data_IF_891048867763
#
_entry.id   IF_891048867763
#
_cell.length_a   1.000
_cell.length_b   1.000
_cell.length_c   1.000
_cell.angle_alpha   90.00
_cell.angle_beta   90.00
_cell.angle_gamma   90.00
#
_symmetry.space_group_name_H-M   'P 1'
#
loop_
_entity.id
_entity.type
_entity.pdbx_description
1 polymer ?
#
# COMPACT_ATOMS: atom_id res chain seq x y z
N UNK A 1 -13.66 16.48 14.86
CA UNK A 1 -12.40 15.57 14.02
C UNK A 1 -13.15 14.99 12.56
N UNK A 2 -13.97 14.84 12.71
CA UNK A 2 -14.80 14.02 11.58
C UNK A 2 -14.93 15.32 10.17
N UNK A 3 -15.28 16.20 10.06
CA UNK A 3 -15.15 17.17 9.39
C UNK A 3 -13.41 17.62 8.84
N UNK A 4 -12.14 17.36 9.89
CA UNK A 4 -10.88 17.64 8.99
C UNK A 4 -10.78 15.99 8.47
N UNK A 5 -10.60 14.48 8.96
CA UNK A 5 -10.51 14.05 8.02
C UNK A 5 -11.52 13.95 6.40
N UNK A 6 -12.32 14.51 6.64
CA UNK A 6 -13.19 14.93 5.29
C UNK A 6 -12.57 15.37 4.48
N UNK A 7 -12.37 16.74 5.47
CA UNK A 7 -11.41 17.85 4.38
C UNK A 7 -9.61 17.13 3.96
N UNK A 8 -9.59 16.32 4.95
CA UNK A 8 -8.25 16.18 4.25
C UNK A 8 -8.33 15.35 2.71
N UNK A 9 -9.42 14.60 3.45
CA UNK A 9 -9.76 13.62 1.88
C UNK A 9 -10.11 14.35 0.83
N UNK A 10 -10.98 15.61 1.14
CA UNK A 10 -11.06 16.42 0.03
C UNK A 10 -9.90 16.61 -0.58
N UNK A 11 -9.33 17.86 0.15
CA UNK A 11 -8.24 18.37 -0.16
C UNK A 11 -7.27 17.32 -1.00
N UNK A 12 -7.23 15.92 -0.88
CA UNK A 12 -6.52 15.29 -1.22
C UNK A 12 -6.76 14.92 -2.74
N UNK A 13 -8.64 14.31 -3.05
CA UNK A 13 -8.88 14.35 -4.34
C UNK A 13 -8.44 15.31 -5.43
N UNK A 14 -8.90 16.56 -4.60
CA UNK A 14 -8.97 17.44 -5.57
C UNK A 14 -7.79 18.06 -5.80
N UNK A 15 -6.76 17.81 -5.38
CA UNK A 15 -5.20 17.91 -5.78
C UNK A 15 -4.97 17.84 -6.92
N UNK A 16 -4.13 18.70 -7.68
CA UNK A 16 -3.82 19.15 -9.35
C UNK A 16 -2.46 18.82 -9.39
N UNK A 17 -1.80 18.10 -9.46
CA UNK A 17 -0.32 17.50 -9.67
C UNK A 17 0.22 18.83 -10.97
N UNK A 18 1.40 19.26 -10.52
CA UNK A 18 2.36 19.75 -11.18
C UNK A 18 2.48 19.34 -12.65
N UNK A 19 2.56 18.14 -12.50
CA UNK A 19 2.84 17.14 -13.41
C UNK A 19 1.80 16.77 -14.69
N UNK A 20 1.31 17.56 -15.12
CA UNK A 20 -0.05 16.85 -15.37
C UNK A 20 -1.09 16.25 -14.88
N UNK A 21 -1.32 16.60 -13.86
CA UNK A 21 -2.61 16.30 -13.25
C UNK A 21 -2.48 14.92 -12.97
N UNK A 22 -1.15 13.98 -12.69
CA UNK A 22 -1.21 12.96 -12.78
C UNK A 22 -1.86 12.11 -11.19
N UNK A 23 -2.13 12.94 -10.66
CA UNK A 23 -3.21 12.55 -9.20
C UNK A 23 -4.36 12.08 -9.50
N UNK A 24 -5.19 10.99 -8.95
CA UNK A 24 -5.98 10.60 -9.44
C UNK A 24 -6.47 9.91 -8.37
N UNK A 25 -7.53 9.76 -7.44
CA UNK A 25 -8.31 9.77 -6.08
C UNK A 25 -9.17 9.94 -6.36
N UNK A 26 -10.16 9.24 -6.41
CA UNK A 26 -11.69 9.54 -7.29
C UNK A 26 -12.73 9.04 -6.11
N UNK A 27 -12.36 7.91 -4.66
CA UNK A 27 -13.37 7.64 -3.73
C UNK A 27 -12.03 7.13 -2.91
N UNK A 28 -12.84 6.53 -1.79
CA UNK A 28 -11.95 5.47 -1.05
C UNK A 28 -11.97 4.51 -1.44
N UNK A 29 -12.32 4.17 -2.64
CA UNK A 29 -12.65 2.99 -3.60
C UNK A 29 -13.12 3.25 -4.48
N UNK A 30 -12.22 2.95 -5.92
CA UNK A 30 -12.50 3.07 -7.05
C UNK A 30 -11.33 2.15 -8.29
N UNK A 31 -12.30 1.74 -9.55
CA UNK A 31 -11.35 0.79 -10.21
C UNK A 31 -10.85 1.88 -11.52
N UNK A 32 -9.79 1.67 -11.86
CA UNK A 32 -8.69 2.32 -12.59
C UNK A 32 -8.59 1.19 -14.36
N UNK A 33 -9.31 1.12 -15.01
CA UNK A 33 -8.73 0.20 -16.43
C UNK A 33 -7.79 1.19 -17.31
N UNK A 34 -6.58 0.39 -17.45
CA UNK A 34 -6.06 0.74 -18.52
C UNK A 34 -5.70 0.32 -19.41
N UNK A 35 -5.91 0.46 -20.82
CA UNK A 35 -5.69 -0.52 -22.30
C UNK A 35 -4.92 0.14 -23.28
N UNK A 36 -3.73 -0.68 -23.23
CA UNK A 36 -2.83 0.05 -24.38
C UNK A 36 -2.38 -1.16 -25.29
N UNK A 37 -2.09 -1.07 -26.58
CA UNK A 37 -1.65 -1.97 -27.42
C UNK A 37 -2.77 -3.55 -26.72
N UNK A 38 -3.90 -3.75 -26.65
CA UNK A 38 -4.81 -4.85 -26.77
C UNK A 38 -4.14 -6.12 -25.82
N UNK A 39 -3.45 -5.03 -24.29
CA UNK A 39 -3.71 -5.75 -22.84
C UNK A 39 -4.50 -4.61 -22.36
N UNK A 40 -4.93 -4.97 -21.25
CA UNK A 40 -5.33 -4.56 -20.06
C UNK A 40 -5.44 -4.87 -18.79
N UNK A 41 -5.50 -4.03 -18.18
CA UNK A 41 -5.30 -3.97 -16.58
C UNK A 41 -6.09 -3.21 -15.59
N UNK A 42 -6.58 -3.57 -15.11
CA UNK A 42 -7.53 -3.34 -14.08
C UNK A 42 -7.09 -2.83 -12.41
N UNK A 43 -6.61 -1.69 -12.26
CA UNK A 43 -6.53 -1.30 -10.62
C UNK A 43 -7.52 -0.89 -9.49
N UNK A 44 -7.86 -1.95 -8.84
CA UNK A 44 -8.43 -1.38 -7.74
C UNK A 44 -8.01 -0.52 -6.61
N UNK A 45 -8.32 0.63 -6.21
CA UNK A 45 -7.87 1.36 -5.43
C UNK A 45 -8.08 1.22 -4.16
N UNK A 46 -7.75 0.90 -2.79
CA UNK A 46 -8.66 0.59 -1.89
C UNK A 46 -8.24 1.62 -0.86
N UNK A 47 -8.68 2.52 0.18
CA UNK A 47 -8.49 2.43 1.56
C UNK A 47 -8.53 1.85 2.50
N UNK A 48 -6.98 1.93 3.08
CA UNK A 48 -6.61 0.30 4.19
C UNK A 48 -6.23 1.43 5.54
N UNK A 49 -6.79 2.50 5.66
CA UNK A 49 -6.50 3.13 6.93
C UNK A 49 -7.14 2.17 8.33
N UNK A 50 -8.01 1.65 8.52
CA UNK A 50 -8.25 0.35 9.55
C UNK A 50 -6.86 -0.15 9.70
N UNK A 51 -5.34 0.26 9.18
CA UNK A 51 -4.25 -0.39 9.53
C UNK A 51 -4.65 -0.81 11.10
N UNK A 52 -4.05 -1.68 11.57
CA UNK A 52 -3.95 -1.86 12.96
C UNK A 52 -2.46 -1.05 13.41
N UNK A 53 -1.51 -0.79 12.70
CA UNK A 53 -0.54 0.02 13.34
C UNK A 53 -0.27 1.25 12.45
N UNK A 54 0.15 2.31 12.96
CA UNK A 54 -0.35 3.45 12.51
C UNK A 54 -1.18 4.48 11.39
N UNK A 55 -2.30 3.10 11.01
CA UNK A 55 -3.59 3.57 10.57
C UNK A 55 -4.29 4.25 11.76
N UNK A 56 -5.56 3.55 11.97
CA UNK A 56 -6.79 4.44 12.34
C UNK A 56 -6.92 4.58 13.64
N UNK A 57 -5.61 3.76 14.80
CA UNK A 57 -5.91 4.01 16.06
C UNK A 57 -5.10 5.42 16.09
N UNK A 58 -3.86 5.52 15.49
CA UNK A 58 -2.86 6.73 15.39
C UNK A 58 -3.23 7.82 15.04
N UNK A 59 -4.01 7.52 13.70
CA UNK A 59 -5.15 9.08 13.20
C UNK A 59 -6.26 9.30 13.91
N UNK A 60 -7.21 8.72 14.96
CA UNK A 60 -7.86 9.01 15.93
C UNK A 60 -7.56 9.67 17.50
N UNK A 61 -6.61 8.72 17.72
CA UNK A 61 -6.29 8.92 18.96
C UNK A 61 -5.61 10.44 18.91
N UNK A 62 -5.08 10.93 18.11
CA UNK A 62 -3.88 12.20 17.50
C UNK A 62 -2.85 12.51 18.98
N UNK A 63 -2.39 11.87 19.20
CA UNK A 63 -1.30 11.53 20.73
C UNK A 63 -0.53 12.80 20.31
N UNK A 64 0.08 12.82 19.04
CA UNK A 64 0.93 13.91 18.79
C UNK A 64 0.37 15.30 18.63
N UNK A 65 -0.30 15.33 18.98
CA UNK A 65 -1.52 16.46 19.28
C UNK A 65 -1.38 17.23 20.68
N UNK A 66 -2.08 16.01 21.06
CA UNK A 66 -2.24 15.70 22.65
C UNK A 66 -1.30 15.82 23.95
N UNK A 67 0.18 15.24 23.82
CA UNK A 67 1.11 14.83 24.22
C UNK A 67 1.83 15.99 24.37
N UNK A 68 1.72 17.62 22.95
CA UNK A 68 2.69 18.44 22.93
C UNK A 68 3.99 18.13 22.80
N UNK A 69 4.51 18.91 23.66
CA UNK A 69 6.13 19.03 23.72
C UNK A 69 6.57 17.66 24.92
N UNK A 70 6.02 16.64 25.07
CA UNK A 70 5.56 15.78 26.34
C UNK A 70 6.58 14.44 25.68
N UNK A 71 7.87 14.41 25.90
CA UNK A 71 8.45 13.26 25.41
C UNK A 71 8.31 11.41 26.14
N UNK A 72 8.08 12.03 27.15
CA UNK A 72 7.64 10.76 28.17
C UNK A 72 6.03 10.09 27.43
N UNK A 73 5.58 10.38 26.88
CA UNK A 73 4.30 9.81 26.05
C UNK A 73 4.80 9.08 25.19
N UNK A 74 4.62 8.21 25.33
CA UNK A 74 4.76 6.95 23.62
C UNK A 74 3.49 7.04 23.30
N UNK A 75 3.23 7.86 21.94
CA UNK A 75 2.39 7.45 21.24
C UNK A 75 2.02 6.12 20.46
N UNK A 76 2.76 5.03 20.35
CA UNK A 76 2.64 4.21 20.07
C UNK A 76 2.11 3.00 20.81
N UNK A 77 1.60 3.58 22.44
CA UNK A 77 1.48 2.83 23.95
C UNK A 77 0.15 3.76 24.57
N UNK A 78 -0.78 4.52 23.52
CA UNK A 78 -1.55 5.23 24.09
C UNK A 78 -3.01 4.44 23.83
N UNK A 79 -3.90 3.92 24.63
CA UNK A 79 -5.18 3.31 24.70
C UNK A 79 -6.20 4.42 24.77
N UNK A 80 -7.56 4.19 23.69
CA UNK A 80 -8.42 4.91 24.17
C UNK A 80 -9.27 5.73 25.39
N UNK A 81 -9.96 6.41 25.39
CA UNK A 81 -9.78 7.05 26.88
C UNK A 81 -8.92 7.54 27.39
N UNK A 82 -7.58 7.59 27.39
CA UNK A 82 -6.53 8.05 27.51
C UNK A 82 -6.63 9.96 27.48
N UNK A 83 -6.17 10.81 27.88
CA UNK A 83 -6.30 12.43 27.69
C UNK A 83 -5.27 12.27 26.56
N UNK A 84 -4.69 11.81 26.47
CA UNK A 84 -3.66 11.88 24.89
C UNK A 84 -3.77 10.88 23.57
N UNK A 85 -5.61 10.53 24.16
CA UNK A 85 -5.90 9.68 22.71
C UNK A 85 -7.55 10.43 22.30
N UNK A 86 -7.69 11.28 21.53
CA UNK A 86 -9.04 12.12 21.34
C UNK A 86 -9.43 12.70 22.81
N UNK A 87 -8.23 13.25 23.81
CA UNK A 87 -8.42 14.29 24.70
C UNK A 87 -9.57 13.26 25.78
N UNK A 88 -9.35 12.30 25.54
CA UNK A 88 -10.14 11.14 26.62
C UNK A 88 -11.47 10.75 26.08
N UNK A 89 -11.80 11.33 25.09
CA UNK A 89 -13.23 11.80 24.59
C UNK A 89 -13.40 10.61 23.73
N UNK A 90 -13.88 9.01 24.53
CA UNK A 90 -14.58 8.05 23.74
C UNK A 90 -15.51 8.42 22.62
N UNK A 91 -16.60 9.02 22.32
CA UNK A 91 -17.31 9.41 21.50
C UNK A 91 -16.75 9.66 20.32
N UNK A 92 -15.70 10.24 20.27
CA UNK A 92 -15.14 11.55 19.04
C UNK A 92 -13.93 10.32 18.60
N UNK A 93 -13.30 9.49 19.72
CA UNK A 93 -12.70 8.33 19.28
C UNK A 93 -13.36 7.33 18.41
N UNK A 94 -14.84 6.72 18.91
CA UNK A 94 -15.38 5.49 18.28
C UNK A 94 -15.91 6.05 17.39
N UNK A 95 -15.98 7.45 16.98
CA UNK A 95 -16.67 7.58 15.78
C UNK A 95 -16.03 8.28 14.43
N UNK A 96 -14.49 8.72 14.84
CA UNK A 96 -13.64 8.77 14.03
C UNK A 96 -13.27 6.90 13.53
N UNK A 97 -13.10 6.00 14.70
CA UNK A 97 -12.82 4.87 14.34
C UNK A 97 -13.62 4.05 13.03
N UNK A 98 -15.65 3.99 13.42
CA UNK A 98 -16.33 4.02 12.73
C UNK A 98 -16.07 4.61 11.21
N UNK A 99 -15.85 5.77 11.32
CA UNK A 99 -15.67 6.54 9.61
C UNK A 99 -14.38 5.91 9.30
N UNK A 100 -13.67 5.50 9.28
CA UNK A 100 -11.91 5.26 9.17
C UNK A 100 -12.73 3.68 7.90
N UNK A 101 -13.34 2.86 9.32
CA UNK A 101 -14.22 1.38 8.90
C UNK A 101 -15.07 1.36 8.03
N UNK A 102 -15.69 2.20 7.99
CA UNK A 102 -16.47 2.71 6.57
C UNK A 102 -16.03 2.92 4.92
N UNK A 103 -14.79 3.47 5.34
CA UNK A 103 -14.05 3.66 4.41
C UNK A 103 -13.19 2.37 3.87
N UNK A 104 -13.01 1.25 4.78
CA UNK A 104 -12.09 0.30 4.78
C UNK A 104 -13.38 -1.14 4.30
N UNK A 105 -14.49 -0.75 4.63
CA UNK A 105 -15.91 -1.70 4.49
C UNK A 105 -16.43 -1.27 2.70
N UNK A 106 -16.49 0.00 2.37
CA UNK A 106 -16.59 0.47 0.98
C UNK A 106 -15.61 -0.70 0.07
N UNK A 107 -14.26 -0.22 0.42
CA UNK A 107 -12.89 -0.60 -0.43
C UNK A 107 -13.12 -2.19 -0.40
N UNK A 108 -13.35 -3.04 0.81
CA UNK A 108 -13.57 -4.22 0.93
C UNK A 108 -14.93 -4.99 0.04
N UNK A 109 -16.12 -4.57 -0.11
CA UNK A 109 -17.19 -4.88 -0.71
C UNK A 109 -16.51 -4.64 -2.33
N UNK A 110 -15.97 -3.51 -2.32
CA UNK A 110 -15.73 -3.05 -4.10
C UNK A 110 -14.91 -3.95 -4.28
N UNK A 111 -13.89 -4.01 -3.61
CA UNK A 111 -12.77 -5.04 -4.53
C UNK A 111 -13.37 -6.61 -5.05
N UNK A 112 -14.40 -7.12 -3.69
CA UNK A 112 -15.30 -8.30 -3.73
C UNK A 112 -16.02 -8.51 -5.21
N UNK A 113 -16.72 -7.51 -5.21
CA UNK A 113 -17.61 -7.32 -6.74
C UNK A 113 -17.26 -7.21 -7.66
N UNK A 114 -16.01 -6.23 -8.22
CA UNK A 114 -15.19 -5.68 -9.00
C UNK A 114 -13.95 -7.04 -9.41
N UNK A 115 -13.74 -6.91 -8.33
CA UNK A 115 -12.50 -8.53 -8.80
C UNK A 115 -13.51 -9.91 -9.73
N UNK A 116 -14.52 -10.49 -9.04
CA UNK A 116 -15.17 -11.61 -9.89
C UNK A 116 -15.54 -10.56 -11.18
N UNK A 117 -15.79 -9.51 -11.04
CA UNK A 117 -16.57 -8.98 -12.44
C UNK A 117 -15.34 -8.81 -13.55
N UNK A 118 -14.56 -8.49 -13.27
CA UNK A 118 -12.87 -8.27 -14.02
C UNK A 118 -12.83 -9.34 -15.03
N UNK A 119 -12.39 -8.42 -16.31
CA UNK A 119 -11.80 -9.56 -17.32
C UNK A 119 -10.15 -9.24 -18.07
N UNK A 120 -9.86 -8.28 -16.96
CA UNK A 120 -8.64 -7.83 -17.51
C UNK A 120 -7.32 -8.90 -17.40
N UNK A 121 -6.23 -8.58 -18.15
CA UNK A 121 -5.53 -9.28 -18.52
C UNK A 121 -4.33 -9.53 -17.00
N UNK A 122 -4.10 -8.29 -16.41
CA UNK A 122 -3.80 -7.95 -15.07
C UNK A 122 -4.60 -7.05 -13.90
N UNK A 123 -4.48 -7.83 -12.35
CA UNK A 123 -5.71 -7.29 -11.70
C UNK A 123 -4.52 -6.77 -10.85
N UNK A 124 -4.32 -5.50 -10.21
CA UNK A 124 -3.44 -5.25 -9.27
C UNK A 124 -4.66 -4.15 -8.45
N UNK A 125 -3.85 -4.85 -7.00
CA UNK A 125 -3.95 -3.72 -5.72
C UNK A 125 -3.41 -2.51 -6.04
N UNK A 126 -3.68 -1.54 -5.41
CA UNK A 126 -3.11 -0.20 -4.92
C UNK A 126 -3.45 -0.16 -3.50
N UNK A 127 -2.72 0.70 -2.54
CA UNK A 127 -3.28 1.47 -1.57
C UNK A 127 -2.22 1.94 -0.71
N UNK A 128 -2.63 2.38 0.21
CA UNK A 128 -1.80 2.84 1.05
C UNK A 128 -0.71 1.84 2.18
N UNK A 129 -1.71 1.04 2.57
CA UNK A 129 -1.10 0.48 3.93
C UNK A 129 -0.82 -0.80 3.43
N UNK A 130 0.24 -1.95 4.02
CA UNK A 130 -0.01 -3.40 3.53
C UNK A 130 -0.55 -4.40 4.60
N UNK A 131 -1.52 -5.18 4.20
CA UNK A 131 -1.57 -6.34 5.46
C UNK A 131 -0.16 -6.97 5.97
N UNK A 132 0.66 -7.45 5.64
CA UNK A 132 1.53 -7.54 6.62
C UNK A 132 2.23 -7.05 7.27
N UNK A 133 2.69 -5.72 6.76
CA UNK A 133 3.40 -4.52 7.83
C UNK A 133 2.20 -4.04 8.65
N UNK A 134 1.28 -3.50 8.99
CA UNK A 134 0.64 -3.23 9.03
C UNK A 134 -0.99 -3.51 10.02
N UNK A 135 -1.07 -4.39 9.70
CA UNK A 135 -2.37 -5.28 10.51
C UNK A 135 -2.68 -6.06 10.98
N UNK A 136 -3.23 -6.26 12.47
CA UNK A 136 -3.41 -7.45 12.70
C UNK A 136 -4.05 -8.62 11.93
N UNK A 137 -3.52 -9.78 12.44
CA UNK A 137 -3.90 -11.38 11.79
C UNK A 137 -5.21 -11.11 10.98
N UNK A 138 -6.68 -10.94 11.69
CA UNK A 138 -8.15 -10.92 11.18
C UNK A 138 -7.90 -10.27 10.30
N UNK A 139 -7.53 -9.00 10.37
CA UNK A 139 -7.58 -8.09 9.36
C UNK A 139 -6.98 -8.31 7.65
N UNK A 140 -5.25 -8.82 8.21
CA UNK A 140 -4.81 -8.98 7.15
C UNK A 140 -4.91 -10.81 6.63
N UNK A 141 -5.44 -11.54 7.02
CA UNK A 141 -5.93 -12.37 6.30
C UNK A 141 -6.87 -11.76 5.35
N UNK A 142 -7.98 -11.37 6.02
CA UNK A 142 -9.08 -11.02 5.28
C UNK A 142 -8.49 -10.26 3.90
N UNK A 143 -7.52 -9.60 3.86
CA UNK A 143 -7.28 -8.70 2.57
C UNK A 143 -6.44 -9.84 1.92
N UNK A 144 -5.52 -10.42 2.29
CA UNK A 144 -4.94 -11.60 1.66
C UNK A 144 -5.74 -12.61 0.95
N UNK A 145 -6.90 -13.18 1.79
CA UNK A 145 -8.07 -13.60 1.08
C UNK A 145 -8.67 -13.27 -0.16
N UNK A 146 -8.61 -11.69 -0.71
CA UNK A 146 -9.10 -10.92 -1.53
C UNK A 146 -8.20 -11.06 -2.90
N UNK A 147 -7.01 -11.29 -2.51
CA UNK A 147 -6.00 -11.80 -3.77
C UNK A 147 -5.51 -13.15 -3.76
N UNK A 148 -6.33 -14.42 -3.30
CA UNK A 148 -5.92 -15.51 -4.02
C UNK A 148 -7.07 -15.80 -5.27
N UNK A 149 -6.81 -16.34 -6.27
CA UNK A 149 -7.56 -17.01 -7.10
C UNK A 149 -8.42 -17.80 -6.40
N UNK A 150 -9.68 -17.72 -7.25
CA UNK A 150 -10.87 -18.92 -7.19
C UNK A 150 -10.08 -20.55 -7.43
N UNK A 151 -11.13 -21.14 -6.52
CA UNK A 151 -10.85 -22.85 -6.38
C UNK A 151 -10.54 -23.41 -8.12
N UNK A 152 -9.74 -24.03 -8.28
CA UNK A 152 -9.91 -25.05 -9.53
C UNK A 152 -10.63 -25.41 -10.32
N UNK A 153 -11.55 -26.01 -9.11
CA UNK A 153 -13.24 -26.24 -10.07
C UNK A 153 -13.57 -25.12 -10.57
N UNK A 154 -13.76 -23.93 -10.57
CA UNK A 154 -14.09 -23.00 -11.39
C UNK A 154 -13.70 -23.35 -12.93
N UNK A 155 -14.46 -23.63 -13.81
CA UNK A 155 -14.44 -24.22 -15.29
C UNK A 155 -14.35 -23.04 -16.30
N UNK A 156 -13.45 -22.03 -15.71
CA UNK A 156 -13.68 -20.93 -16.59
C UNK A 156 -12.39 -20.46 -16.51
N UNK A 157 -11.48 -20.07 -17.44
CA UNK A 157 -10.27 -19.37 -17.72
C UNK A 157 -10.27 -18.48 -16.33
N UNK A 158 -9.41 -18.70 -16.10
CA UNK A 158 -8.67 -17.81 -14.48
C UNK A 158 -9.46 -16.08 -14.39
N UNK A 159 -10.96 -16.53 -13.79
CA UNK A 159 -11.24 -15.48 -13.50
C UNK A 159 -11.61 -14.89 -12.21
N UNK A 160 -10.49 -14.63 -11.69
CA UNK A 160 -10.35 -13.86 -10.02
C UNK A 160 -8.38 -14.17 -9.50
N UNK A 161 -8.48 -13.81 -8.49
CA UNK A 161 -7.20 -13.40 -8.11
C UNK A 161 -6.35 -11.86 -8.21
N UNK A 162 -5.02 -11.84 -7.78
CA UNK A 162 -4.88 -10.66 -7.98
C UNK A 162 -3.00 -10.85 -8.15
N UNK A 163 -2.05 -9.86 -9.33
CA UNK A 163 -1.07 -10.01 -9.79
C UNK A 163 0.06 -9.35 -8.66
N UNK A 164 -0.49 -8.26 -8.42
CA UNK A 164 0.70 -6.89 -7.65
C UNK A 164 -0.56 -6.66 -6.95
N UNK A 165 0.30 -6.63 -5.94
CA UNK A 165 -0.63 -5.37 -4.66
C UNK A 165 0.58 -4.35 -4.37
N UNK A 166 0.17 -3.12 -4.86
CA UNK A 166 1.54 -2.04 -4.21
C UNK A 166 1.02 -0.63 -2.88
N UNK A 167 1.69 -0.92 -2.17
CA UNK A 167 1.74 -0.40 -0.70
C UNK A 167 2.68 0.98 -0.93
N UNK A 168 2.71 1.90 0.45
CA UNK A 168 3.37 2.54 0.42
C UNK A 168 3.70 2.81 2.30
N UNK A 169 4.00 3.43 2.87
CA UNK A 169 3.74 3.86 4.25
C UNK A 169 5.11 3.40 4.78
N UNK A 170 5.62 2.23 4.74
CA UNK A 170 7.14 2.28 5.23
C UNK A 170 8.05 3.02 5.08
N UNK A 171 8.36 3.68 4.11
CA UNK A 171 9.19 4.53 3.48
C UNK A 171 10.42 3.98 2.86
N UNK A 172 10.48 2.86 2.74
CA UNK A 172 11.24 1.55 2.05
C UNK A 172 10.69 0.73 0.44
N UNK A 173 11.57 0.28 0.02
CA UNK A 173 11.21 -0.32 -1.18
C UNK A 173 11.82 -2.68 -0.52
N UNK A 174 10.62 -3.33 -1.23
CA UNK A 174 10.71 -4.75 -1.36
C UNK A 174 9.67 -5.25 -2.50
N UNK A 175 9.65 -6.63 -2.69
CA UNK A 175 9.05 -7.30 -2.82
C UNK A 175 8.68 -8.80 -2.19
N UNK A 176 8.31 -9.33 -1.97
CA UNK A 176 7.29 -10.24 -1.69
C UNK A 176 6.45 -10.64 -2.30
N UNK A 177 6.06 -12.41 -2.28
CA UNK A 177 4.98 -13.23 -2.76
C UNK A 177 4.66 -14.00 -2.09
N UNK A 178 3.52 -14.35 -2.66
CA UNK A 178 2.48 -15.45 -1.49
C UNK A 178 2.85 -16.79 -2.00
N UNK A 179 2.23 -18.11 -1.13
CA UNK A 179 2.27 -19.24 -2.49
C UNK A 179 1.35 -19.26 -2.80
N UNK A 180 0.13 -18.62 -3.60
CA UNK A 180 -0.65 -18.28 -4.28
C UNK A 180 -0.12 -17.48 -5.16
N UNK A 181 1.25 -17.21 -5.81
CA UNK A 181 1.85 -16.21 -6.51
C UNK A 181 0.93 -14.75 -6.32
N UNK A 182 0.78 -14.01 -5.51
CA UNK A 182 0.48 -12.68 -5.75
C UNK A 182 1.68 -12.20 -5.34
N UNK A 183 2.18 -10.84 -5.86
CA UNK A 183 3.33 -10.05 -5.57
C UNK A 183 2.54 -8.71 -4.86
N UNK A 184 3.75 -8.52 -3.36
CA UNK A 184 3.53 -7.52 -3.11
C UNK A 184 4.52 -6.24 -3.05
N UNK A 185 4.34 -5.22 -3.53
CA UNK A 185 5.67 -4.33 -3.71
C UNK A 185 5.25 -2.93 -2.78
N UNK A 186 6.23 -2.97 -1.73
CA UNK A 186 6.34 -1.42 -1.19
C UNK A 186 6.98 -0.86 -2.07
N UNK A 187 6.53 0.29 -2.33
CA UNK A 187 6.44 1.40 -3.40
C UNK A 187 7.10 2.93 -2.16
N UNK A 188 7.44 3.09 -1.33
CA UNK A 188 7.15 4.18 -0.21
C UNK A 188 8.32 5.05 0.02
N UNK A 189 9.25 4.94 -0.75
CA UNK A 189 10.22 5.73 -0.49
C UNK A 189 10.34 6.70 -1.99
N UNK A 190 9.40 7.39 -2.29
CA UNK A 190 9.21 8.81 -3.15
C UNK A 190 8.34 9.42 -3.06
N UNK A 191 8.13 10.63 -3.43
CA UNK A 191 7.14 11.54 -3.83
C UNK A 191 7.51 12.88 -2.96
N UNK A 192 9.00 13.04 -1.82
CA UNK A 192 9.55 14.01 -1.19
C UNK A 192 9.59 13.51 0.45
N UNK A 193 10.01 12.01 0.63
CA UNK A 193 9.69 11.99 2.14
C UNK A 193 10.75 10.83 2.19
N UNK A 194 10.95 11.27 3.70
CA UNK A 194 12.48 10.41 4.27
C UNK A 194 12.87 9.09 3.62
N UNK A 195 13.60 8.61 3.03
CA UNK A 195 13.65 7.09 2.71
C UNK A 195 14.45 6.13 3.92
N UNK A 196 13.72 5.04 4.13
CA UNK A 196 14.06 3.94 5.32
C UNK A 196 14.10 2.75 4.44
N UNK A 197 15.49 2.24 5.11
CA UNK A 197 15.60 0.41 4.86
C UNK A 197 14.24 0.06 4.10
N UNK A 198 14.27 -0.73 3.57
CA UNK A 198 12.85 -1.95 2.86
C UNK A 198 12.74 -2.62 4.36
N UNK A 199 11.41 -3.25 4.22
CA UNK A 199 10.91 -3.71 5.56
C UNK A 199 11.19 -5.58 4.63
N UNK A 200 12.28 -6.37 5.16
CA UNK A 200 12.13 -7.57 4.74
C UNK A 200 10.34 -8.45 5.35
N UNK A 201 9.31 -9.33 4.14
CA UNK A 201 8.89 -10.06 4.92
C UNK A 201 9.44 -10.84 5.98
N UNK A 202 9.07 -10.56 7.50
CA UNK A 202 9.52 -11.07 8.54
C UNK A 202 10.19 -12.65 8.14
N UNK A 203 11.05 -13.62 8.05
CA UNK A 203 11.51 -15.02 7.82
C UNK A 203 10.94 -15.57 9.29
N UNK A 204 11.38 -14.50 10.44
CA UNK A 204 10.49 -14.42 11.91
C UNK A 204 9.51 -13.91 11.87
N UNK A 205 8.51 -13.78 10.65
CA UNK A 205 7.26 -12.97 11.10
C UNK A 205 6.56 -14.18 12.31
N UNK A 206 6.78 -15.11 12.47
CA UNK A 206 6.62 -16.44 12.84
C UNK A 206 6.96 -16.15 14.88
N UNK A 207 8.13 -15.34 14.72
CA UNK A 207 8.71 -14.80 16.21
C UNK A 207 8.12 -13.39 16.63
N UNK A 208 8.32 -12.22 15.76
CA UNK A 208 7.65 -11.24 16.33
C UNK A 208 6.58 -11.09 16.28
N UNK A 209 5.47 -12.26 15.51
CA UNK A 209 4.18 -12.32 15.62
C UNK A 209 3.97 -13.93 14.77
N UNK A 210 3.96 -15.14 16.48
CA UNK A 210 3.86 -16.18 15.85
C UNK A 210 2.31 -16.70 15.12
N UNK A 211 1.20 -15.88 15.58
CA UNK A 211 0.04 -16.03 14.26
C UNK A 211 0.31 -15.67 12.59
N UNK A 212 1.51 -15.20 12.33
CA UNK A 212 1.52 -14.98 11.27
C UNK A 212 1.77 -15.97 9.89
N UNK A 213 2.68 -16.57 10.40
CA UNK A 213 3.00 -17.98 9.84
C UNK A 213 2.00 -18.64 8.85
N UNK A 214 0.89 -18.46 8.37
CA UNK A 214 -0.37 -18.95 7.80
C UNK A 214 -0.39 -18.26 6.51
N UNK A 215 0.59 -17.44 6.05
CA UNK A 215 0.55 -16.82 4.64
C UNK A 215 1.35 -17.25 3.62
N UNK A 216 2.36 -18.05 4.34
CA UNK A 216 3.04 -18.38 3.28
C UNK A 216 3.67 -17.56 2.24
N UNK A 217 4.21 -16.51 3.06
CA UNK A 217 4.81 -15.31 2.18
C UNK A 217 6.35 -15.25 2.29
N UNK A 218 7.00 -14.52 1.30
CA UNK A 218 8.23 -14.90 1.13
C UNK A 218 8.97 -13.65 0.24
N UNK A 219 10.13 -13.21 1.06
CA UNK A 219 10.62 -12.09 0.55
C UNK A 219 11.86 -12.40 -1.09
N UNK A 220 11.41 -11.83 -1.57
CA UNK A 220 12.04 -11.91 -2.95
C UNK A 220 13.16 -10.85 -3.20
N UNK A 221 12.75 -9.78 -2.64
CA UNK A 221 13.85 -8.44 -2.83
C UNK A 221 13.33 -7.23 -1.91
N UNK A 222 14.74 -6.65 -1.34
CA UNK A 222 14.27 -5.88 -0.35
C UNK A 222 15.93 -4.59 -0.58
N UNK A 223 15.41 -3.53 -1.03
CA UNK A 223 16.02 -2.71 -1.21
C UNK A 223 17.42 -2.68 -0.06
N UNK A 224 18.62 -2.18 -0.80
CA UNK A 224 19.76 -2.22 0.32
C UNK A 224 19.70 -0.67 0.57
N UNK A 225 20.19 -0.28 1.55
CA UNK A 225 20.72 0.90 2.50
C UNK A 225 18.86 1.77 2.78
N UNK A 226 19.19 3.63 1.62
CA UNK A 226 17.81 4.07 2.02
C UNK A 226 17.58 4.78 0.62
N UNK A 227 17.06 3.39 -0.26
CA UNK A 227 17.01 4.30 -1.75
C UNK A 227 15.59 5.11 -1.89
N UNK A 228 16.23 5.90 -3.00
CA UNK A 228 14.69 6.83 -3.28
C UNK A 228 14.55 6.48 -4.95
N UNK A 229 12.90 6.53 -4.97
CA UNK A 229 12.90 5.86 -6.14
C UNK A 229 11.07 6.21 -6.33
N UNK A 230 10.89 4.86 -7.31
CA UNK A 230 9.47 4.39 -7.51
C UNK A 230 9.32 3.53 -8.34
N UNK A 231 8.71 2.06 -8.16
CA UNK A 231 8.10 1.38 -8.94
C UNK A 231 7.40 1.82 -10.27
N UNK A 232 8.06 0.84 -11.67
CA UNK A 232 7.09 1.26 -12.93
C UNK A 232 6.78 0.04 -13.09
N UNK A 233 5.55 -0.30 -14.37
CA UNK A 233 4.71 -0.97 -14.43
C UNK A 233 4.76 -1.03 -15.89
N UNK A 234 5.10 -1.72 -16.38
CA UNK A 234 4.99 -2.16 -18.23
C UNK A 234 4.40 -3.66 -18.10
N UNK A 235 3.55 -4.03 -19.63
CA UNK A 235 2.82 -5.35 -19.89
C UNK A 235 2.71 -5.95 -20.97
N UNK A 236 3.05 -7.01 -21.16
CA UNK A 236 2.93 -7.72 -22.31
C UNK A 236 1.43 -8.21 -22.55
N UNK A 237 1.08 -9.16 -23.25
CA UNK A 237 -0.18 -10.00 -23.50
C UNK A 237 0.16 -11.45 -22.47
N UNK A 238 1.79 -11.56 -22.28
CA UNK A 238 1.53 -12.96 -21.29
C UNK A 238 2.27 -12.60 -19.69
N UNK A 239 2.83 -11.29 -19.77
CA UNK A 239 3.78 -10.93 -18.81
C UNK A 239 3.27 -9.39 -18.06
N UNK A 240 3.12 -9.13 -16.80
CA UNK A 240 3.55 -7.96 -15.84
C UNK A 240 4.74 -7.59 -15.80
N UNK A 241 5.33 -6.54 -16.02
CA UNK A 241 6.58 -6.45 -15.50
C UNK A 241 6.40 -5.23 -15.24
N UNK A 242 7.04 -5.24 -13.68
CA UNK A 242 7.20 -4.58 -12.27
C UNK A 242 9.08 -4.50 -12.18
N UNK A 243 9.28 -3.07 -12.37
CA UNK A 243 10.65 -2.63 -12.23
C UNK A 243 10.61 -1.83 -10.77
N UNK A 244 11.85 -1.82 -10.30
CA UNK A 244 12.60 -0.77 -9.68
C UNK A 244 13.23 0.30 -9.98
N UNK A 245 13.06 1.67 -10.02
CA UNK A 245 13.63 3.13 -10.82
C UNK A 245 14.04 3.64 -9.50
N UNK A 246 15.43 4.06 -9.57
CA UNK A 246 15.72 5.82 -8.73
C UNK A 246 16.77 5.93 -9.83
N UNK A 247 17.75 7.17 -8.93
CA UNK A 247 18.75 7.79 -9.69
C UNK A 247 20.00 7.30 -10.55
N UNK A 248 20.29 7.44 -11.30
CA UNK A 248 21.86 6.78 -12.21
C UNK A 248 22.78 7.98 -11.42
N UNK A 249 24.03 7.32 -11.99
CA UNK A 249 25.07 8.12 -11.52
C UNK A 249 25.76 9.71 -11.77
N UNK A 250 24.76 9.93 -12.70
CA UNK A 250 25.17 11.21 -13.03
C UNK A 250 24.71 12.63 -11.81
N UNK A 251 23.20 12.19 -11.39
CA UNK A 251 22.82 12.82 -9.98
C UNK A 251 23.89 13.50 -9.37
N UNK A 252 24.06 14.64 -9.13
CA UNK A 252 24.13 15.15 -8.00
C UNK A 252 23.20 15.87 -7.20
N UNK A 253 23.15 15.60 -6.12
CA UNK A 253 22.20 16.17 -4.84
C UNK A 253 22.92 17.48 -4.12
N UNK A 254 22.35 18.71 -4.35
CA UNK A 254 22.71 20.15 -3.74
C UNK A 254 22.50 20.13 -2.14
N UNK A 255 21.91 18.98 -1.46
CA UNK A 255 20.91 18.99 -0.01
C UNK A 255 20.12 19.61 0.24
N UNK A 256 20.20 20.74 0.90
CA UNK A 256 19.18 21.78 1.38
C UNK A 256 19.38 22.89 0.27
N UNK A 257 20.14 22.64 -0.47
CA UNK A 257 20.42 23.92 -1.48
C UNK A 257 19.66 23.39 -2.84
N UNK A 258 18.91 23.24 -3.39
CA UNK A 258 18.12 22.69 -4.71
C UNK A 258 18.41 23.35 -5.96
N UNK A 259 19.22 24.36 -5.58
CA UNK A 259 19.55 25.52 -6.72
C UNK A 259 21.14 24.94 -7.58
N UNK A 260 21.85 24.17 -6.62
CA UNK A 260 22.77 22.97 -6.41
C UNK A 260 22.79 21.89 -7.32
N UNK A 261 21.42 21.17 -7.05
CA UNK A 261 21.45 20.11 -7.62
C UNK A 261 21.19 19.83 -9.23
N UNK A 262 22.32 18.82 -9.28
CA UNK A 262 22.31 18.63 -11.21
C UNK A 262 21.47 17.38 -11.26
N UNK A 263 20.50 17.45 -12.46
CA UNK A 263 19.66 16.35 -12.67
C UNK A 263 20.53 15.22 -13.37
N UNK A 264 20.77 14.06 -12.92
CA UNK A 264 20.73 13.07 -13.94
C UNK A 264 19.46 12.41 -14.73
N UNK A 265 19.74 10.99 -15.33
CA UNK A 265 19.36 10.04 -15.71
C UNK A 265 18.01 9.27 -14.86
N UNK A 266 17.57 8.27 -15.47
CA UNK A 266 17.27 6.86 -14.19
C UNK A 266 17.96 5.74 -14.42
N UNK A 267 17.98 5.24 -13.43
CA UNK A 267 18.92 3.68 -13.10
C UNK A 267 17.69 2.78 -12.98
N UNK A 268 17.93 1.37 -14.05
CA UNK A 268 16.84 0.65 -13.41
C UNK A 268 17.50 -0.74 -13.35
N UNK A 269 17.55 -0.66 -11.84
CA UNK A 269 18.48 -1.96 -11.64
C UNK A 269 18.10 -3.29 -11.09
N UNK A 270 16.68 -3.50 -10.44
CA UNK A 270 15.76 -4.97 -10.22
C UNK A 270 14.61 -4.95 -11.06
N UNK A 271 14.31 -6.12 -11.52
CA UNK A 271 12.99 -6.19 -12.51
C UNK A 271 12.02 -7.54 -12.49
N UNK A 272 10.88 -8.16 -12.17
CA UNK A 272 10.24 -8.71 -12.09
C UNK A 272 9.36 -9.08 -12.77
N UNK A 273 9.03 -10.47 -13.20
CA UNK A 273 8.04 -10.68 -14.65
C UNK A 273 7.02 -11.85 -13.82
N UNK A 274 5.68 -10.91 -13.90
CA UNK A 274 4.57 -11.52 -13.33
C UNK A 274 3.46 -12.41 -14.44
N UNK A 275 3.25 -14.02 -14.39
CA UNK A 275 3.38 -14.60 -15.79
C UNK A 275 1.08 -13.98 -15.59
N UNK A 276 0.64 -13.65 -16.69
CA UNK A 276 -0.79 -13.89 -16.65
C UNK A 276 -1.57 -14.86 -15.59
N UNK A 277 -1.57 -15.84 -16.25
CA UNK A 277 -1.48 -17.06 -15.49
C UNK A 277 -1.01 -17.27 -13.99
N UNK A 278 -2.02 -17.27 -12.74
CA UNK A 278 -1.61 -17.85 -11.22
C UNK A 278 -1.20 -18.75 -10.91
N UNK A 279 -1.51 -20.05 -12.05
CA UNK A 279 -0.81 -20.93 -11.74
C UNK A 279 0.83 -21.49 -11.40
N UNK A 280 0.72 -21.15 -9.97
CA UNK A 280 1.68 -21.46 -9.45
C UNK A 280 2.91 -20.81 -10.02
N UNK A 281 4.53 -21.36 -9.21
CA UNK A 281 5.70 -20.23 -9.55
C UNK A 281 6.42 -21.76 -11.07
#
# INVERSE_FOLDING_TARGET
MLDALDSKFNLQRDYKSSHNNRWIMEGHYYVKTVKQQGVTIDIFNLDTNEASAHGATQVCCQCFSYRGNDKSVKCNEIDKGSPFCAGGNMDMYNACMNRIQSWATESYDGVMRDLALSKADFKIINTHYSPHYHMSRPLAEKWFNVTKPPPPTAAAAVKGGVHAWFNGHTHGFNHDVTTWNTHFFQNGAGGGIVSQSGAQADPNAAKVHPEIDTYALYSVWVAAGQPYGFMEVSASKEWLKVQFVSFDKAWVFGGHKVADTVAGGLARGHCWYIHKSLDGP
#
